data_IF_246403149270
#
_entry.id   IF_246403149270
#
_cell.length_a   1.000
_cell.length_b   1.000
_cell.length_c   1.000
_cell.angle_alpha   90.00
_cell.angle_beta   90.00
_cell.angle_gamma   90.00
#
_symmetry.space_group_name_H-M   'P 1'
#
loop_
_entity.id
_entity.type
_entity.pdbx_description
1 polymer ?
#
# COMPACT_ATOMS: atom_id res chain seq x y z
N UNK A 1 -21.32 6.97 -30.03
CA UNK A 1 -22.15 6.48 -29.04
C UNK A 1 -21.37 5.58 -28.40
N UNK A 2 -20.81 5.84 -27.15
CA UNK A 2 -19.99 4.91 -26.02
C UNK A 2 -20.35 3.77 -25.54
N UNK A 3 -20.06 2.70 -25.93
CA UNK A 3 -20.32 1.28 -25.28
C UNK A 3 -20.31 1.31 -23.68
N UNK A 4 -20.90 0.22 -23.30
CA UNK A 4 -20.92 -0.03 -21.52
C UNK A 4 -19.46 -0.50 -20.97
N UNK A 5 -18.76 -1.11 -21.69
CA UNK A 5 -17.21 -1.26 -21.15
C UNK A 5 -16.47 0.27 -21.31
N UNK A 6 -16.39 0.54 -22.58
CA UNK A 6 -16.10 2.16 -22.63
C UNK A 6 -16.28 3.42 -21.74
N UNK A 7 -17.33 3.36 -21.24
CA UNK A 7 -17.65 3.97 -20.30
C UNK A 7 -17.28 3.67 -18.99
N UNK A 8 -17.62 2.39 -18.74
CA UNK A 8 -17.31 2.07 -17.02
C UNK A 8 -15.98 2.47 -16.87
N UNK A 9 -14.83 2.10 -18.10
CA UNK A 9 -13.43 2.33 -18.13
C UNK A 9 -13.38 4.03 -17.74
N UNK A 10 -14.25 5.09 -18.27
CA UNK A 10 -14.29 6.13 -17.80
C UNK A 10 -14.49 6.67 -16.59
N UNK A 11 -15.47 5.97 -16.01
CA UNK A 11 -16.31 6.79 -14.84
C UNK A 11 -15.53 6.70 -13.72
N UNK A 12 -14.43 6.31 -13.20
CA UNK A 12 -13.58 7.04 -12.08
C UNK A 12 -13.25 8.32 -12.49
N UNK A 13 -12.72 8.98 -13.70
CA UNK A 13 -11.87 9.91 -13.93
C UNK A 13 -13.83 11.15 -14.47
N UNK A 14 -14.96 10.29 -15.03
CA UNK A 14 -16.03 10.82 -15.12
C UNK A 14 -16.73 11.50 -13.66
N UNK A 15 -16.63 11.00 -12.59
CA UNK A 15 -16.92 11.30 -11.02
C UNK A 15 -15.89 11.95 -10.41
N UNK A 16 -14.45 11.91 -10.72
CA UNK A 16 -13.94 13.49 -10.54
C UNK A 16 -13.45 14.29 -11.16
N UNK A 17 -14.54 14.75 -12.42
CA UNK A 17 -13.73 15.75 -13.19
C UNK A 17 -12.97 15.37 -13.72
N UNK A 18 -12.11 14.58 -14.14
CA UNK A 18 -11.27 14.87 -14.84
C UNK A 18 -11.13 14.68 -16.54
N UNK A 19 -12.06 14.60 -16.98
CA UNK A 19 -12.04 13.81 -18.09
C UNK A 19 -12.23 15.12 -19.23
N UNK A 20 -11.84 15.39 -20.77
CA UNK A 20 -11.83 15.63 -21.21
C UNK A 20 -13.67 16.29 -21.82
N UNK A 21 -13.86 17.33 -22.52
CA UNK A 21 -15.50 18.03 -22.63
C UNK A 21 -15.64 17.00 -23.39
N UNK A 22 -15.07 16.22 -24.17
CA UNK A 22 -15.79 15.34 -25.85
C UNK A 22 -15.91 14.08 -24.78
N UNK A 23 -15.10 13.49 -24.13
CA UNK A 23 -15.51 12.05 -22.83
C UNK A 23 -16.70 12.44 -21.66
N UNK A 24 -16.28 13.78 -21.35
CA UNK A 24 -17.40 13.74 -20.76
C UNK A 24 -18.86 13.87 -21.04
N UNK A 25 -18.56 14.49 -22.27
CA UNK A 25 -20.41 14.37 -22.92
C UNK A 25 -20.78 12.84 -23.37
N UNK A 26 -20.12 11.98 -24.16
CA UNK A 26 -20.53 10.73 -24.02
C UNK A 26 -20.73 10.14 -23.58
N UNK A 27 -19.78 10.14 -22.23
CA UNK A 27 -19.88 9.43 -20.70
C UNK A 27 -21.03 9.81 -19.93
N UNK A 28 -21.40 10.70 -20.06
CA UNK A 28 -22.92 11.46 -19.52
C UNK A 28 -24.35 11.12 -20.02
N UNK A 29 -24.22 11.34 -21.96
CA UNK A 29 -24.70 10.31 -22.53
C UNK A 29 -25.68 9.20 -22.31
N UNK A 30 -24.52 8.18 -22.43
CA UNK A 30 -24.72 6.93 -21.24
C UNK A 30 -25.09 6.77 -20.24
N UNK A 31 -24.49 7.53 -19.51
CA UNK A 31 -24.91 6.84 -17.85
C UNK A 31 -26.58 7.51 -18.30
N UNK A 32 -26.57 8.46 -18.33
CA UNK A 32 -27.93 8.60 -18.59
C UNK A 32 -29.16 7.77 -19.01
N UNK A 33 -28.72 6.69 -20.03
CA UNK A 33 -29.45 5.43 -20.42
C UNK A 33 -29.40 4.54 -19.61
N UNK A 34 -27.90 4.31 -19.29
CA UNK A 34 -27.59 2.33 -18.87
C UNK A 34 -27.33 2.51 -17.57
N UNK A 35 -29.10 1.94 -16.81
CA UNK A 35 -28.99 1.66 -15.56
C UNK A 35 -27.71 1.06 -14.96
N UNK A 36 -27.02 0.40 -15.59
CA UNK A 36 -25.85 -0.57 -14.93
C UNK A 36 -24.55 0.33 -14.82
N UNK A 37 -24.64 1.33 -15.70
CA UNK A 37 -23.49 2.67 -15.53
C UNK A 37 -24.05 3.23 -14.77
N UNK A 38 -25.64 4.15 -14.37
CA UNK A 38 -25.46 4.96 -13.70
C UNK A 38 -25.87 4.60 -12.18
N UNK A 39 -25.76 2.98 -11.76
CA UNK A 39 -25.37 2.58 -10.39
C UNK A 39 -23.94 2.13 -9.53
N UNK A 40 -23.13 1.98 -10.90
CA UNK A 40 -21.73 1.78 -11.22
C UNK A 40 -21.24 3.59 -10.54
N UNK A 41 -21.83 4.49 -11.05
CA UNK A 41 -21.42 6.27 -11.29
C UNK A 41 -21.79 6.81 -9.68
N UNK A 42 -23.02 6.02 -9.36
CA UNK A 42 -23.39 6.11 -8.18
C UNK A 42 -22.31 5.83 -6.68
N UNK A 43 -22.27 4.46 -6.73
CA UNK A 43 -21.54 4.05 -6.17
C UNK A 43 -19.96 4.87 -5.64
N UNK A 44 -19.74 5.09 -7.37
CA UNK A 44 -18.18 5.51 -6.72
C UNK A 44 -18.31 7.02 -6.54
N UNK A 45 -19.58 7.71 -6.97
CA UNK A 45 -19.77 9.01 -6.19
C UNK A 45 -19.66 9.06 -4.79
N UNK A 46 -20.30 8.34 -3.93
CA UNK A 46 -20.24 7.87 -2.91
C UNK A 46 -18.71 7.59 -2.00
N UNK A 47 -17.98 6.84 -3.16
CA UNK A 47 -16.46 6.43 -2.16
C UNK A 47 -16.07 7.64 -2.70
N UNK A 48 -15.95 8.29 -3.31
CA UNK A 48 -15.44 9.52 -4.01
C UNK A 48 -15.68 10.86 -2.89
N UNK A 49 -17.27 10.90 -2.37
CA UNK A 49 -17.28 12.29 -1.09
C UNK A 49 -16.70 11.54 0.18
N UNK A 50 -16.85 10.06 0.51
CA UNK A 50 -16.42 10.06 1.77
C UNK A 50 -14.91 9.81 1.56
N UNK A 51 -13.80 10.14 0.49
CA UNK A 51 -12.51 10.49 0.65
C UNK A 51 -11.66 11.25 1.63
N UNK A 52 -10.95 11.27 2.19
CA UNK A 52 -10.25 12.15 3.13
C UNK A 52 -10.05 13.11 2.66
N UNK A 53 -10.60 14.42 2.91
CA UNK A 53 -9.73 15.59 2.46
C UNK A 53 -8.75 16.11 2.61
N UNK A 54 -7.53 16.04 2.18
CA UNK A 54 -6.40 16.29 2.39
C UNK A 54 -5.99 17.88 3.09
N UNK A 55 -5.57 17.88 4.16
CA UNK A 55 -5.62 19.40 5.46
C UNK A 55 -4.50 20.28 3.93
N UNK A 56 -4.73 21.40 4.17
CA UNK A 56 -3.68 22.46 3.75
C UNK A 56 -2.76 22.33 4.53
N UNK A 57 -1.19 22.20 4.04
CA UNK A 57 -0.40 22.25 4.06
C UNK A 57 0.25 20.99 4.32
N UNK A 58 -0.04 19.81 4.52
CA UNK A 58 0.46 18.82 4.89
C UNK A 58 1.25 17.97 4.26
N UNK A 59 1.41 18.67 2.99
CA UNK A 59 3.09 18.53 1.68
C UNK A 59 4.17 19.37 3.30
N UNK A 60 4.08 20.15 3.66
CA UNK A 60 4.65 21.16 4.09
C UNK A 60 4.97 20.71 5.67
N UNK A 61 4.01 20.17 6.39
CA UNK A 61 4.41 19.35 7.88
C UNK A 61 5.34 17.89 7.43
N UNK A 62 4.65 17.22 6.33
CA UNK A 62 5.22 16.03 6.19
C UNK A 62 6.78 16.22 5.55
N UNK A 63 7.44 17.26 5.16
CA UNK A 63 8.58 17.78 4.80
C UNK A 63 9.20 18.16 5.78
N UNK A 64 8.36 18.72 6.43
CA UNK A 64 9.27 19.64 7.66
C UNK A 64 9.17 18.75 8.99
N UNK A 65 8.66 17.58 9.35
CA UNK A 65 8.82 16.02 10.13
C UNK A 65 9.81 15.12 9.52
N UNK A 66 9.87 15.10 7.79
CA UNK A 66 11.20 14.10 7.96
C UNK A 66 12.66 15.14 7.71
N UNK A 67 12.36 16.50 7.93
CA UNK A 67 13.96 17.46 7.89
C UNK A 67 14.23 17.10 9.29
N UNK A 68 13.45 17.17 10.35
CA UNK A 68 13.13 17.27 11.94
C UNK A 68 13.80 15.66 11.65
N UNK A 69 13.67 14.96 11.54
CA UNK A 69 14.11 13.27 11.95
C UNK A 69 15.20 12.98 11.25
N UNK A 70 15.58 13.48 10.04
CA UNK A 70 17.12 13.25 9.13
C UNK A 70 18.24 14.34 9.80
N UNK A 71 17.36 15.21 10.21
CA UNK A 71 18.93 16.31 11.39
C UNK A 71 18.51 15.87 12.50
N UNK A 72 17.79 14.40 13.01
CA UNK A 72 18.19 14.17 14.17
C UNK A 72 19.55 13.22 14.69
N UNK A 73 20.42 14.32 15.55
CA UNK A 73 21.85 13.49 15.42
C UNK A 73 21.85 11.90 16.40
N UNK A 74 21.63 11.39 14.80
CA UNK A 74 22.10 9.97 15.65
C UNK A 74 23.34 9.80 16.16
N UNK A 75 24.35 10.67 16.04
CA UNK A 75 25.30 11.24 17.00
C UNK A 75 25.77 11.03 18.72
N UNK A 76 24.60 11.22 19.23
CA UNK A 76 24.89 11.01 20.41
C UNK A 76 25.29 9.49 20.29
N UNK A 77 25.34 8.72 19.90
CA UNK A 77 26.52 7.09 19.97
C UNK A 77 27.82 7.83 19.84
N UNK A 78 27.89 9.02 20.40
CA UNK A 78 29.15 8.86 21.21
C UNK A 78 29.52 8.22 22.28
N UNK A 79 30.17 6.77 22.32
CA UNK A 79 31.03 6.44 23.50
C UNK A 79 31.23 5.17 22.79
N UNK A 80 32.70 4.62 23.38
CA UNK A 80 33.81 3.46 22.34
C UNK A 80 32.95 2.16 22.41
N UNK A 81 32.86 1.87 20.54
CA UNK A 81 32.41 0.84 20.49
C UNK A 81 33.44 -0.38 20.81
N UNK A 82 33.44 -1.02 22.37
CA UNK A 82 34.14 -2.24 22.52
C UNK A 82 33.47 -3.02 22.83
N UNK A 83 32.43 -2.84 24.17
CA UNK A 83 31.61 -3.87 24.26
C UNK A 83 30.30 -4.55 24.14
N UNK A 84 29.41 -3.75 22.84
CA UNK A 84 28.32 -3.85 22.78
C UNK A 84 28.09 -4.91 21.77
N UNK A 85 28.85 -5.68 21.15
CA UNK A 85 29.22 -6.70 20.31
C UNK A 85 28.57 -8.14 21.28
N UNK A 86 28.82 -7.98 22.44
CA UNK A 86 28.61 -9.06 23.21
C UNK A 86 26.97 -9.43 23.34
N UNK A 87 26.27 -7.61 23.51
CA UNK A 87 24.98 -7.74 23.90
C UNK A 87 23.84 -8.21 22.33
N UNK A 88 24.52 -7.78 21.18
CA UNK A 88 24.03 -8.02 19.88
C UNK A 88 23.61 -9.60 19.66
N UNK A 89 24.77 -10.62 20.08
CA UNK A 89 24.84 -11.66 20.00
C UNK A 89 24.03 -12.75 20.66
N UNK A 90 23.86 -12.28 21.92
CA UNK A 90 22.92 -12.53 23.14
C UNK A 90 21.44 -12.55 23.15
N UNK A 91 21.73 -11.62 23.06
CA UNK A 91 19.83 -10.67 22.56
C UNK A 91 19.06 -11.36 21.35
N UNK A 92 19.65 -11.64 20.28
CA UNK A 92 19.04 -11.97 18.81
C UNK A 92 18.76 -13.20 18.98
N UNK A 93 19.87 -14.27 19.92
CA UNK A 93 19.18 -15.88 20.19
C UNK A 93 17.78 -15.96 21.10
N UNK A 94 18.33 -14.51 22.17
CA UNK A 94 16.35 -14.92 23.22
C UNK A 94 14.95 -14.04 22.43
N UNK A 95 15.58 -13.24 21.49
CA UNK A 95 14.71 -12.67 20.62
C UNK A 95 14.11 -13.78 19.44
N UNK A 96 14.67 -14.59 19.29
CA UNK A 96 14.29 -15.78 18.22
C UNK A 96 13.69 -17.01 18.62
N UNK A 97 13.51 -16.91 20.08
CA UNK A 97 13.24 -18.02 21.08
C UNK A 97 11.94 -17.98 20.85
N UNK A 98 11.54 -16.50 21.76
CA UNK A 98 10.41 -15.31 21.58
C UNK A 98 9.36 -15.41 20.66
N UNK A 99 10.35 -15.52 19.17
CA UNK A 99 9.38 -15.25 17.91
C UNK A 99 9.20 -16.53 17.63
N UNK A 100 9.31 -17.57 17.88
CA UNK A 100 8.98 -19.04 18.17
C UNK A 100 7.39 -19.00 18.53
N UNK A 101 6.63 -18.21 19.55
CA UNK A 101 5.36 -17.93 19.89
C UNK A 101 4.83 -16.63 19.52
N UNK A 102 4.34 -16.72 17.90
CA UNK A 102 4.03 -15.67 17.71
C UNK A 102 2.95 -15.11 18.67
N UNK A 103 2.88 -13.61 18.58
CA UNK A 103 1.90 -12.92 19.53
C UNK A 103 0.34 -13.06 19.26
N UNK A 104 0.02 -13.99 20.21
CA UNK A 104 -1.56 -14.15 19.62
C UNK A 104 -2.24 -12.73 19.46
N UNK A 105 -2.59 -12.79 18.79
CA UNK A 105 -2.96 -11.45 17.26
C UNK A 105 -4.10 -10.67 18.52
N UNK A 106 -4.01 -9.53 18.99
CA UNK A 106 -5.00 -8.88 19.65
C UNK A 106 -6.16 -9.05 19.19
N UNK A 107 -7.09 -8.51 19.98
CA UNK A 107 -8.70 -8.10 19.87
C UNK A 107 -8.77 -7.14 18.69
N UNK A 108 -7.99 -6.74 17.78
CA UNK A 108 -7.73 -5.88 16.53
C UNK A 108 -7.38 -6.86 15.87
N UNK A 109 -7.59 -8.51 15.83
CA UNK A 109 -7.14 -9.20 14.82
C UNK A 109 -8.18 -10.14 14.61
N UNK A 110 -9.37 -10.04 15.19
CA UNK A 110 -10.55 -11.28 15.40
C UNK A 110 -11.70 -10.63 14.76
N UNK A 111 -11.66 -10.39 13.60
CA UNK A 111 -12.83 -10.19 12.85
C UNK A 111 -13.50 -8.65 12.96
N UNK A 112 -13.09 -7.85 11.77
CA UNK A 112 -14.35 -8.45 10.18
C UNK A 112 -12.89 -7.72 9.28
N UNK A 113 -11.64 -7.22 9.25
CA UNK A 113 -10.77 -6.35 8.48
C UNK A 113 -10.27 -7.86 8.02
N UNK A 114 -10.19 -8.97 8.52
CA UNK A 114 -8.97 -9.90 8.71
C UNK A 114 -10.21 -10.31 6.94
N UNK A 115 -11.59 -10.38 6.51
CA UNK A 115 -12.51 -11.04 5.77
C UNK A 115 -12.51 -10.00 4.57
N UNK A 116 -12.31 -8.79 4.74
CA UNK A 116 -12.01 -8.09 3.58
C UNK A 116 -10.89 -8.28 2.55
N UNK A 117 -9.41 -8.70 2.98
CA UNK A 117 -8.75 -9.11 2.15
C UNK A 117 -8.45 -10.56 2.45
N UNK A 118 -8.76 -11.48 1.47
CA UNK A 118 -8.54 -12.65 1.29
C UNK A 118 -6.75 -12.96 1.73
N UNK A 119 -6.58 -13.79 2.47
CA UNK A 119 -5.27 -13.70 3.38
C UNK A 119 -4.58 -14.66 1.76
N UNK A 120 -5.11 -14.99 0.81
CA UNK A 120 -4.51 -15.73 -0.40
C UNK A 120 -3.80 -14.71 -1.45
N UNK A 121 -4.40 -13.51 -1.36
CA UNK A 121 -3.98 -12.62 -1.88
C UNK A 121 -2.36 -12.07 -1.70
N UNK A 122 -1.17 -12.96 -1.89
CA UNK A 122 -0.07 -13.08 -1.92
C UNK A 122 0.43 -12.89 -3.43
N UNK A 123 -0.31 -13.47 -4.06
CA UNK A 123 -0.56 -13.21 -6.11
C UNK A 123 -0.58 -12.18 -6.06
N UNK A 124 -1.34 -10.92 -5.48
CA UNK A 124 -1.91 -9.41 -5.99
C UNK A 124 -0.27 -8.97 -5.47
N UNK A 125 -0.22 -9.10 -4.06
CA UNK A 125 0.91 -7.93 -3.47
C UNK A 125 2.39 -8.28 -4.29
N UNK A 126 2.25 -9.37 -5.78
CA UNK A 126 3.61 -9.71 -6.67
C UNK A 126 4.34 -10.25 -5.18
N UNK A 127 4.27 -11.39 -4.48
CA UNK A 127 5.03 -12.00 -3.73
C UNK A 127 6.19 -13.02 -5.20
N UNK A 128 7.30 -12.98 -4.54
CA UNK A 128 8.06 -13.42 -6.03
C UNK A 128 8.19 -14.83 -6.18
N UNK A 129 7.69 -15.42 -6.90
CA UNK A 129 7.35 -16.61 -7.41
C UNK A 129 8.86 -17.18 -7.20
N UNK A 130 9.59 -17.40 -6.61
CA UNK A 130 10.64 -18.54 -6.36
C UNK A 130 10.65 -20.02 -6.75
N UNK A 131 9.36 -20.75 -7.21
CA UNK A 131 8.91 -22.09 -7.75
C UNK A 131 9.63 -22.38 -8.95
N UNK A 132 10.86 -22.59 -9.39
CA UNK A 132 11.00 -23.25 -10.37
C UNK A 132 12.55 -22.83 -10.85
N UNK A 133 13.12 -21.76 -9.68
CA UNK A 133 13.98 -21.16 -9.64
C UNK A 133 15.36 -22.28 -9.33
N UNK A 134 16.16 -22.23 -10.14
CA UNK A 134 17.77 -23.15 -9.61
C UNK A 134 18.07 -22.56 -8.43
N UNK A 135 19.14 -23.16 -7.49
CA UNK A 135 20.09 -22.84 -6.61
C UNK A 135 20.66 -21.30 -7.04
N UNK A 136 21.53 -22.05 -8.16
CA UNK A 136 22.19 -20.75 -8.68
C UNK A 136 21.60 -19.47 -8.99
N UNK A 137 20.54 -19.59 -9.83
CA UNK A 137 19.93 -18.77 -10.06
C UNK A 137 18.93 -17.54 -8.97
N UNK A 138 18.82 -18.70 -7.44
CA UNK A 138 18.49 -17.74 -6.39
C UNK A 138 19.81 -17.23 -5.76
N UNK A 139 20.50 -17.19 -5.98
CA UNK A 139 21.82 -16.59 -5.74
C UNK A 139 22.38 -15.63 -6.32
N UNK A 140 22.22 -15.44 -7.96
CA UNK A 140 22.25 -14.37 -8.43
C UNK A 140 21.14 -13.36 -7.90
N UNK A 141 20.35 -13.35 -7.40
CA UNK A 141 18.76 -12.88 -6.99
C UNK A 141 19.06 -12.04 -5.67
N UNK A 142 20.06 -12.78 -4.93
CA UNK A 142 20.20 -12.15 -3.76
C UNK A 142 20.88 -11.69 -3.81
N UNK A 143 22.12 -11.80 -4.52
CA UNK A 143 23.43 -10.76 -4.58
C UNK A 143 22.82 -9.34 -5.19
N UNK A 144 22.21 -9.24 -5.80
CA UNK A 144 21.37 -8.17 -7.13
C UNK A 144 20.54 -7.10 -5.81
N UNK A 145 19.93 -7.61 -4.68
CA UNK A 145 19.04 -7.32 -4.01
C UNK A 145 19.12 -6.11 -2.80
N UNK A 146 20.91 -7.39 -2.34
CA UNK A 146 22.14 -7.10 -1.52
C UNK A 146 22.68 -5.76 -1.59
N UNK A 147 22.53 -5.06 -2.73
CA UNK A 147 23.53 -3.63 -3.50
C UNK A 147 22.22 -2.79 -3.00
#
# INVERSE_FOLDING_TARGET
>A
MVNCAKAKDLLPEFVRGDLTDEEHRWTAEHVTVCVDCQQEAELLRRIHNDTVRIPVGLDSDIKAALAREQKSPRWLLSWPAAAAIIAVALGIGVVWERVRVLPEVGPLGREPFAVVWPSDDADVAGAPSLEGLTDDDLTILLEELGR
#
